data_IF_060998331127
#
_entry.id   IF_060998331127
#
_cell.length_a   1.000
_cell.length_b   1.000
_cell.length_c   1.000
_cell.angle_alpha   90.00
_cell.angle_beta   90.00
_cell.angle_gamma   90.00
#
_symmetry.space_group_name_H-M   'P 1'
#
loop_
_entity.id
_entity.type
_entity.pdbx_description
1 polymer ?
#
# COMPACT_ATOMS: atom_id res chain seq x y z
N UNK A 1 28.04 -3.94 15.00
CA UNK A 1 27.57 -3.48 13.54
C UNK A 1 27.83 -2.31 13.22
N UNK A 2 28.65 -1.32 14.51
CA UNK A 2 29.42 0.43 13.78
C UNK A 2 30.47 0.32 12.50
N UNK A 3 31.31 -1.14 12.79
CA UNK A 3 31.78 -1.37 11.91
C UNK A 3 31.70 -1.60 10.64
N UNK A 4 30.82 -2.42 10.82
CA UNK A 4 30.09 -3.32 9.52
C UNK A 4 29.38 -1.86 8.33
N UNK A 5 28.84 -0.74 9.26
CA UNK A 5 28.16 0.56 8.60
C UNK A 5 29.15 1.21 8.27
N UNK A 6 30.68 1.50 9.17
CA UNK A 6 31.50 2.24 8.79
C UNK A 6 32.61 1.69 7.37
N UNK A 7 32.70 0.34 7.56
CA UNK A 7 33.45 -0.22 6.12
C UNK A 7 32.52 -0.24 4.97
N UNK A 8 31.25 -0.55 5.20
CA UNK A 8 29.93 -0.49 4.01
C UNK A 8 30.05 0.60 3.66
N UNK A 9 30.07 2.36 3.96
CA UNK A 9 30.47 3.29 4.20
C UNK A 9 31.38 3.64 3.46
N UNK A 10 32.59 3.47 3.90
CA UNK A 10 34.09 3.62 2.85
C UNK A 10 33.93 2.59 1.89
N UNK A 11 33.23 1.54 1.66
CA UNK A 11 33.56 1.11 0.21
C UNK A 11 32.38 1.68 -0.77
N UNK A 12 31.28 2.04 -0.40
CA UNK A 12 30.19 2.62 -1.14
C UNK A 12 30.41 4.39 -1.58
N UNK A 13 31.28 5.25 -0.69
CA UNK A 13 32.12 6.50 -1.14
C UNK A 13 33.12 6.18 -1.88
N UNK A 14 32.67 6.33 -3.56
CA UNK A 14 34.07 6.43 -4.17
C UNK A 14 33.71 7.86 -4.93
N UNK A 15 34.86 8.13 -4.84
CA UNK A 15 35.06 9.60 -5.63
C UNK A 15 35.00 9.20 -7.18
N UNK A 16 34.47 10.07 -7.87
CA UNK A 16 34.10 9.74 -9.18
C UNK A 16 33.23 8.46 -9.88
N UNK A 17 31.97 7.95 -8.45
CA UNK A 17 31.33 6.76 -9.25
C UNK A 17 30.24 8.11 -9.97
N UNK A 18 29.35 7.49 -10.73
CA UNK A 18 28.67 8.10 -11.29
C UNK A 18 27.33 7.66 -10.74
N UNK A 19 26.57 8.22 -9.45
CA UNK A 19 25.44 7.57 -9.16
C UNK A 19 24.41 7.75 -9.61
N UNK A 20 24.40 9.30 -10.44
CA UNK A 20 23.23 9.58 -11.31
C UNK A 20 22.92 8.90 -12.59
N UNK A 21 24.01 7.92 -13.22
CA UNK A 21 24.17 7.06 -14.15
C UNK A 21 23.66 5.99 -13.71
N UNK A 22 23.70 5.28 -12.63
CA UNK A 22 23.87 4.20 -11.39
C UNK A 22 22.37 3.94 -11.21
N UNK A 23 21.81 5.18 -10.33
CA UNK A 23 19.66 5.49 -10.33
C UNK A 23 19.24 5.51 -11.49
N UNK A 24 19.59 5.83 -12.52
CA UNK A 24 18.85 5.97 -13.77
C UNK A 24 18.55 4.62 -14.62
N UNK A 25 19.87 3.88 -14.40
CA UNK A 25 19.83 2.49 -14.87
C UNK A 25 19.05 1.56 -14.23
N UNK A 26 19.05 1.74 -12.72
CA UNK A 26 18.41 0.84 -11.84
C UNK A 26 16.73 1.33 -11.95
N UNK A 27 16.79 2.41 -12.60
CA UNK A 27 14.82 2.92 -12.24
C UNK A 27 14.27 2.44 -13.76
N UNK A 28 15.25 2.96 -14.52
CA UNK A 28 14.97 2.03 -16.13
C UNK A 28 14.79 0.36 -15.96
N UNK A 29 15.69 -0.01 -15.62
CA UNK A 29 15.78 -1.63 -15.04
C UNK A 29 14.33 -1.95 -14.99
N UNK A 30 14.09 -1.67 -13.19
CA UNK A 30 12.76 -1.85 -13.06
C UNK A 30 11.59 -1.54 -13.51
N UNK A 31 11.61 -0.52 -14.01
CA UNK A 31 10.61 0.12 -14.88
C UNK A 31 10.24 -1.07 -16.13
N UNK A 32 11.37 -1.86 -17.24
CA UNK A 32 11.32 -2.19 -18.27
C UNK A 32 10.79 -3.82 -17.27
N UNK A 33 10.98 -4.01 -16.27
CA UNK A 33 10.80 -5.63 -15.80
C UNK A 33 9.55 -5.63 -15.49
N UNK A 34 8.67 -4.35 -14.62
CA UNK A 34 7.33 -4.00 -14.35
C UNK A 34 6.54 -4.02 -15.26
N UNK A 35 6.81 -3.73 -16.67
CA UNK A 35 6.58 -3.26 -17.80
C UNK A 35 6.60 -5.02 -18.43
N UNK A 36 7.52 -5.34 -18.64
CA UNK A 36 7.27 -6.90 -19.03
C UNK A 36 6.66 -7.97 -18.29
N UNK A 37 6.73 -7.61 -16.92
CA UNK A 37 5.22 -8.05 -16.09
C UNK A 37 3.54 -8.05 -16.51
N UNK A 38 3.77 -6.43 -16.56
CA UNK A 38 2.03 -5.99 -17.38
C UNK A 38 2.25 -6.46 -18.67
N UNK A 39 2.90 -6.75 -19.35
CA UNK A 39 3.03 -7.15 -20.78
C UNK A 39 2.59 -8.75 -20.85
N UNK A 40 3.30 -9.61 -19.82
CA UNK A 40 2.71 -11.25 -19.77
C UNK A 40 1.44 -11.08 -19.82
N UNK A 41 0.72 -9.95 -18.57
CA UNK A 41 -0.50 -10.63 -18.31
C UNK A 41 -1.63 -9.78 -19.01
N UNK A 42 -1.21 -8.67 -19.88
CA UNK A 42 -2.66 -8.29 -21.17
C UNK A 42 -2.58 -9.60 -22.19
N UNK A 43 -1.21 -10.13 -22.26
CA UNK A 43 -1.05 -11.62 -23.58
C UNK A 43 -1.80 -12.36 -22.59
N UNK A 44 -1.71 -12.89 -21.81
CA UNK A 44 -2.30 -13.97 -21.18
C UNK A 44 -4.52 -13.93 -21.45
N UNK A 45 -4.25 -12.11 -20.72
CA UNK A 45 -5.81 -11.86 -20.67
C UNK A 45 -6.62 -11.74 -21.95
N UNK A 46 -6.00 -11.49 -23.22
CA UNK A 46 -6.24 -11.46 -24.33
C UNK A 46 -6.37 -12.34 -25.08
N UNK A 47 -5.53 -13.76 -24.71
CA UNK A 47 -5.19 -14.67 -25.32
C UNK A 47 -6.57 -15.58 -25.03
N UNK A 48 -6.61 -15.92 -23.42
CA UNK A 48 -7.97 -16.61 -22.78
C UNK A 48 -9.18 -15.50 -21.78
N UNK A 49 -9.04 -14.48 -22.27
CA UNK A 49 -9.88 -13.62 -21.53
C UNK A 49 -11.18 -13.76 -21.94
N UNK A 50 -11.59 -14.55 -22.76
CA UNK A 50 -13.10 -15.12 -23.03
C UNK A 50 -13.36 -16.53 -22.50
N UNK A 51 -12.31 -17.30 -22.10
CA UNK A 51 -13.19 -18.44 -21.42
C UNK A 51 -13.05 -18.31 -20.07
N UNK A 52 -14.51 -19.31 -19.88
CA UNK A 52 -14.58 -19.39 -18.18
C UNK A 52 -13.63 -20.58 -17.83
N UNK A 53 -12.92 -20.19 -16.68
CA UNK A 53 -12.28 -21.19 -15.95
C UNK A 53 -13.05 -22.62 -15.83
N UNK A 54 -12.52 -23.82 -15.63
CA UNK A 54 -13.56 -24.88 -15.30
C UNK A 54 -14.03 -24.85 -14.26
N UNK A 55 -13.57 -23.89 -12.95
CA UNK A 55 -13.85 -24.25 -11.82
C UNK A 55 -15.38 -22.90 -11.59
N UNK A 56 -15.22 -22.13 -12.44
CA UNK A 56 -16.33 -21.46 -12.41
C UNK A 56 -17.32 -21.76 -13.56
N UNK A 57 -17.44 -22.45 -14.14
CA UNK A 57 -18.25 -23.04 -15.11
C UNK A 57 -19.34 -23.34 -14.54
N UNK A 58 -20.59 -22.04 -15.25
CA UNK A 58 -22.14 -22.08 -15.02
C UNK A 58 -21.67 -21.27 -13.37
N UNK A 59 -21.11 -20.54 -12.58
CA UNK A 59 -21.26 -19.85 -11.66
C UNK A 59 -20.98 -18.50 -12.24
N UNK A 60 -20.19 -17.86 -13.12
CA UNK A 60 -19.90 -16.84 -13.59
C UNK A 60 -20.72 -16.90 -15.66
N UNK A 61 -20.93 -16.00 -16.06
CA UNK A 61 -21.55 -15.72 -17.01
C UNK A 61 -20.21 -15.14 -18.20
N UNK A 62 -19.99 -15.46 -19.46
CA UNK A 62 -18.99 -15.22 -20.04
C UNK A 62 -19.12 -13.86 -20.53
N UNK A 63 -20.39 -12.56 -19.99
CA UNK A 63 -20.28 -11.51 -20.54
C UNK A 63 -19.24 -10.65 -19.25
N UNK A 64 -19.46 -11.33 -17.77
CA UNK A 64 -19.02 -10.87 -16.88
C UNK A 64 -17.53 -11.40 -17.44
N UNK A 65 -16.95 -12.38 -17.72
CA UNK A 65 -15.90 -12.59 -17.69
C UNK A 65 -15.01 -11.65 -18.97
N UNK A 66 -15.55 -11.70 -20.17
CA UNK A 66 -15.15 -10.28 -20.94
C UNK A 66 -15.06 -9.38 -20.74
N UNK A 67 -16.10 -8.81 -19.71
CA UNK A 67 -16.13 -7.40 -19.24
C UNK A 67 -14.89 -7.62 -18.00
N UNK A 68 -14.81 -8.08 -17.25
CA UNK A 68 -13.32 -8.36 -15.86
C UNK A 68 -12.32 -7.94 -16.88
N UNK A 69 -11.95 -9.07 -18.17
CA UNK A 69 -10.77 -8.90 -19.01
C UNK A 69 -10.83 -7.98 -19.59
N UNK A 70 -11.26 -6.96 -20.51
CA UNK A 70 -11.35 -6.09 -20.87
C UNK A 70 -10.97 -4.94 -19.62
N UNK A 71 -11.56 -4.46 -18.40
CA UNK A 71 -11.45 -3.95 -17.53
C UNK A 71 -9.86 -3.99 -16.85
N UNK A 72 -9.75 -5.34 -16.91
CA UNK A 72 -8.09 -5.79 -16.69
C UNK A 72 -6.82 -5.11 -17.35
N UNK A 73 -7.55 -5.02 -18.77
CA UNK A 73 -6.14 -4.92 -19.87
C UNK A 73 -6.50 -3.04 -20.00
N UNK A 74 -7.30 -2.51 -19.85
CA UNK A 74 -7.40 -1.12 -19.44
C UNK A 74 -6.72 -0.62 -18.27
N UNK A 75 -6.95 -1.52 -17.30
CA UNK A 75 -5.96 -0.58 -15.67
C UNK A 75 -4.48 -1.27 -16.21
N UNK A 76 -4.27 -2.24 -16.74
CA UNK A 76 -2.49 -2.76 -17.42
C UNK A 76 -2.64 -1.02 -18.19
N UNK A 77 -2.92 -1.17 -19.16
CA UNK A 77 -2.15 0.00 -20.12
C UNK A 77 -2.00 0.92 -19.72
N UNK A 78 -3.38 1.75 -18.76
CA UNK A 78 -3.28 3.21 -17.73
C UNK A 78 -1.91 2.97 -16.68
N UNK A 79 -1.49 1.48 -15.74
CA UNK A 79 -0.06 1.46 -15.56
C UNK A 79 1.22 1.27 -16.20
N UNK A 80 1.18 1.12 -17.60
CA UNK A 80 1.88 1.24 -18.50
C UNK A 80 2.38 2.85 -18.90
N UNK A 81 1.09 3.48 -18.91
CA UNK A 81 1.38 4.87 -19.43
C UNK A 81 1.77 5.98 -18.33
N UNK A 82 1.41 5.67 -17.33
CA UNK A 82 1.64 6.43 -16.04
C UNK A 82 3.39 5.91 -15.48
N UNK A 83 3.83 4.68 -15.88
CA UNK A 83 4.66 4.30 -14.80
C UNK A 83 6.07 4.79 -15.76
N UNK A 84 5.83 4.27 -17.46
CA UNK A 84 6.41 5.70 -17.98
C UNK A 84 7.12 6.97 -17.81
N UNK A 85 5.33 7.45 -17.69
CA UNK A 85 5.20 9.36 -17.45
C UNK A 85 6.24 9.37 -15.92
N UNK A 86 5.93 8.36 -15.34
CA UNK A 86 6.79 8.79 -13.90
C UNK A 86 8.73 8.37 -14.17
N UNK A 87 8.72 7.61 -15.02
CA UNK A 87 10.33 7.04 -15.38
C UNK A 87 10.76 8.75 -15.94
N UNK A 88 9.75 8.76 -17.27
CA UNK A 88 10.30 10.16 -17.78
C UNK A 88 10.58 11.57 -17.10
N UNK A 89 9.66 11.66 -15.92
CA UNK A 89 9.58 12.63 -14.81
C UNK A 89 11.08 12.04 -14.18
N UNK A 90 11.64 11.65 -13.52
CA UNK A 90 12.50 11.34 -12.88
C UNK A 90 13.83 11.02 -13.72
N UNK A 91 13.96 10.73 -14.74
CA UNK A 91 14.85 11.29 -15.74
C UNK A 91 15.08 12.77 -15.66
N UNK A 92 14.06 13.65 -15.82
CA UNK A 92 14.14 14.73 -16.15
C UNK A 92 14.34 15.77 -14.70
N UNK A 93 13.99 15.04 -13.88
CA UNK A 93 14.30 15.91 -12.12
C UNK A 93 15.83 15.26 -12.31
N UNK A 94 16.35 14.25 -12.33
CA UNK A 94 18.09 14.21 -12.40
C UNK A 94 18.86 14.54 -13.57
N UNK A 95 18.37 14.73 -14.51
CA UNK A 95 19.29 15.49 -15.73
C UNK A 95 19.18 16.95 -15.76
N UNK A 96 18.29 17.24 -15.45
CA UNK A 96 17.95 19.23 -15.01
C UNK A 96 18.85 19.46 -13.90
N UNK A 97 19.43 18.76 -13.02
CA UNK A 97 19.25 18.79 -11.61
C UNK A 97 18.52 20.10 -10.51
N UNK A 98 17.02 19.27 -11.10
CA UNK A 98 16.05 19.78 -10.60
C UNK A 98 16.26 20.14 -9.15
N UNK A 99 16.39 18.88 -7.97
CA UNK A 99 16.85 18.40 -6.69
C UNK A 99 17.72 19.85 -6.44
N UNK A 100 18.78 20.17 -6.54
CA UNK A 100 19.68 21.30 -6.17
C UNK A 100 18.92 22.61 -6.31
N UNK A 101 18.91 22.37 -7.53
CA UNK A 101 17.68 24.33 -7.65
C UNK A 101 16.53 24.11 -7.29
N UNK A 102 15.70 23.38 -6.78
CA UNK A 102 14.62 23.45 -5.94
C UNK A 102 14.96 23.56 -4.82
N UNK A 103 16.19 22.75 -3.78
CA UNK A 103 17.08 23.13 -2.96
C UNK A 103 16.96 24.77 -2.50
N UNK A 104 18.11 25.19 -3.79
CA UNK A 104 18.55 26.73 -3.32
C UNK A 104 17.02 27.53 -3.45
N UNK A 105 16.07 27.32 -3.80
CA UNK A 105 15.11 28.20 -4.43
C UNK A 105 14.36 27.92 -3.31
N UNK A 106 13.93 26.68 -2.18
CA UNK A 106 12.96 26.91 -1.01
C UNK A 106 13.93 27.18 -0.27
N UNK A 107 15.61 27.45 0.10
CA UNK A 107 16.15 28.06 1.14
C UNK A 107 16.23 29.59 1.20
N UNK A 108 16.26 30.20 -0.74
CA UNK A 108 16.02 31.79 -0.77
C UNK A 108 14.66 32.39 0.15
N UNK A 109 13.36 30.99 -0.62
CA UNK A 109 12.31 31.31 0.51
C UNK A 109 11.89 31.06 1.73
N UNK A 110 12.89 30.55 2.56
CA UNK A 110 12.63 30.53 4.11
C UNK A 110 13.55 31.51 4.66
N UNK A 111 14.41 31.62 3.98
CA UNK A 111 15.40 32.91 4.44
C UNK A 111 14.87 34.54 3.83
N UNK A 112 13.52 34.22 2.93
CA UNK A 112 13.02 35.85 2.72
C UNK A 112 11.80 35.77 3.93
N UNK A 113 11.36 34.61 3.98
CA UNK A 113 10.21 34.21 5.35
C UNK A 113 10.64 34.65 6.60
N UNK A 114 12.14 34.83 7.02
CA UNK A 114 12.85 34.64 8.20
C UNK A 114 12.98 36.59 8.15
N UNK A 115 13.53 37.24 7.41
CA UNK A 115 13.76 38.46 7.23
C UNK A 115 12.54 39.15 7.43
N UNK A 116 11.31 38.68 7.31
CA UNK A 116 10.52 39.26 6.89
C UNK A 116 9.32 39.44 8.23
N UNK A 117 10.16 38.53 9.53
CA UNK A 117 9.42 37.87 10.36
C UNK A 117 8.19 37.17 10.28
N UNK A 118 7.87 36.49 9.47
CA UNK A 118 6.81 35.44 9.13
C UNK A 118 6.89 34.30 9.52
N UNK A 119 8.50 33.39 9.92
CA UNK A 119 8.71 33.09 10.56
C UNK A 119 9.41 32.90 11.86
N UNK A 120 9.53 32.49 13.08
CA UNK A 120 9.97 32.45 14.10
C UNK A 120 11.70 31.88 13.97
N UNK A 121 12.40 32.79 14.34
CA UNK A 121 14.59 32.56 14.76
C UNK A 121 14.61 31.26 14.57
N UNK A 122 13.89 30.60 15.58
CA UNK A 122 14.11 29.13 15.70
C UNK A 122 13.83 28.20 14.54
N UNK A 123 13.20 28.76 13.62
CA UNK A 123 12.39 27.84 12.35
C UNK A 123 13.74 28.03 11.37
N UNK A 124 15.22 28.73 11.54
CA UNK A 124 16.07 29.27 10.97
C UNK A 124 16.80 27.94 10.40
N UNK A 125 17.28 26.67 10.73
CA UNK A 125 17.75 25.48 10.50
C UNK A 125 17.14 24.69 9.59
N UNK A 126 18.14 24.04 9.19
CA UNK A 126 18.19 23.04 8.44
C UNK A 126 16.91 21.76 8.26
N UNK A 127 16.53 21.57 8.67
CA UNK A 127 15.07 20.73 9.43
C UNK A 127 14.02 22.08 8.60
N UNK A 128 13.87 22.89 8.66
CA UNK A 128 12.61 23.52 8.44
C UNK A 128 12.89 23.53 7.50
N UNK A 129 14.26 24.50 6.31
CA UNK A 129 14.67 23.77 5.10
C UNK A 129 14.10 22.57 4.38
N UNK A 130 14.19 21.76 5.28
CA UNK A 130 13.80 20.22 4.48
C UNK A 130 12.41 20.12 4.35
N UNK A 131 11.44 20.78 5.52
CA UNK A 131 10.46 20.66 5.47
C UNK A 131 9.92 21.51 4.19
N UNK A 132 10.52 22.73 4.32
CA UNK A 132 10.12 23.54 2.36
C UNK A 132 10.13 22.64 1.43
N UNK A 133 11.23 22.09 1.35
CA UNK A 133 11.92 21.35 -0.09
C UNK A 133 11.10 20.22 0.17
N UNK A 134 10.75 19.08 1.12
CA UNK A 134 9.73 18.42 0.99
C UNK A 134 8.46 18.68 0.36
N UNK A 135 7.68 20.00 0.81
CA UNK A 135 6.37 20.33 0.69
C UNK A 135 6.48 20.80 -0.83
N UNK A 136 7.52 21.53 -1.40
CA UNK A 136 7.15 22.12 -2.19
C UNK A 136 7.64 20.71 -3.30
N UNK A 137 7.92 19.55 -3.28
CA UNK A 137 8.18 18.48 -3.97
C UNK A 137 6.73 17.92 -4.11
N UNK A 138 5.97 17.78 -2.96
CA UNK A 138 4.78 17.21 -2.76
C UNK A 138 3.92 17.77 -3.35
N UNK A 139 3.84 19.36 -3.35
CA UNK A 139 2.81 20.00 -4.46
C UNK A 139 3.28 19.90 -5.66
N UNK A 140 4.53 19.66 -6.18
CA UNK A 140 4.86 19.63 -7.90
C UNK A 140 4.44 17.90 -8.04
N UNK A 141 4.46 17.18 -7.24
CA UNK A 141 4.46 15.78 -7.67
C UNK A 141 2.45 15.70 -7.47
N UNK A 142 1.65 15.92 -6.69
CA UNK A 142 0.61 15.95 -6.63
C UNK A 142 -0.25 16.91 -8.00
N UNK A 143 0.72 18.07 -8.44
CA UNK A 143 0.23 18.79 -9.32
C UNK A 143 0.22 17.51 -10.69
N UNK A 144 1.69 17.09 -10.77
CA UNK A 144 1.54 16.41 -12.01
C UNK A 144 0.95 15.26 -12.35
N UNK A 145 0.64 14.62 -11.02
CA UNK A 145 -0.42 13.18 -10.95
C UNK A 145 -1.72 13.53 -10.99
N UNK A 146 -2.13 14.92 -11.16
CA UNK A 146 -3.56 15.00 -11.06
C UNK A 146 -4.06 14.51 -12.64
N UNK A 147 -3.74 14.83 -13.85
CA UNK A 147 -4.63 14.62 -14.84
C UNK A 147 -4.61 12.76 -14.82
N UNK A 148 -3.53 12.20 -14.04
CA UNK A 148 -3.56 10.81 -14.35
C UNK A 148 -4.45 10.24 -13.43
N UNK A 149 -4.65 10.52 -11.85
CA UNK A 149 -5.66 10.53 -11.08
C UNK A 149 -7.30 10.77 -11.63
N UNK A 150 -7.45 12.49 -12.07
CA UNK A 150 -8.68 12.12 -13.04
C UNK A 150 -9.17 10.88 -13.96
N UNK A 151 -8.34 11.03 -15.25
CA UNK A 151 -8.30 10.02 -15.66
C UNK A 151 -8.93 8.85 -14.91
N UNK A 152 -7.83 8.05 -14.44
CA UNK A 152 -8.14 6.78 -13.49
C UNK A 152 -9.88 6.95 -13.08
N UNK A 153 -10.10 7.71 -12.22
CA UNK A 153 -11.79 7.81 -11.74
C UNK A 153 -12.37 7.69 -12.92
N UNK A 154 -12.68 9.04 -13.14
CA UNK A 154 -14.38 9.51 -14.46
C UNK A 154 -13.69 9.29 -15.41
N UNK A 155 -12.56 8.23 -15.93
CA UNK A 155 -12.37 8.12 -17.50
C UNK A 155 -12.69 6.20 -17.12
N UNK A 156 -11.92 5.68 -16.61
CA UNK A 156 -11.64 4.41 -16.35
C UNK A 156 -12.53 3.67 -15.72
N UNK A 157 -12.62 4.11 -14.28
CA UNK A 157 -13.41 3.64 -13.41
C UNK A 157 -15.04 3.76 -13.65
N UNK A 158 -14.80 5.13 -14.69
CA UNK A 158 -16.43 4.94 -14.65
C UNK A 158 -16.95 4.51 -15.91
N UNK A 159 -16.06 4.19 -17.12
CA UNK A 159 -16.78 3.00 -18.20
C UNK A 159 -16.61 2.07 -17.68
N UNK A 160 -16.73 1.44 -16.55
CA UNK A 160 -17.05 0.51 -15.81
C UNK A 160 -18.14 0.42 -15.05
N UNK A 161 -18.52 1.37 -14.69
CA UNK A 161 -19.49 1.76 -13.44
C UNK A 161 -19.32 1.42 -12.16
N UNK A 162 -18.60 1.79 -11.61
CA UNK A 162 -17.30 1.37 -10.30
C UNK A 162 -17.15 2.90 -9.75
N UNK A 163 -16.77 4.18 -10.46
CA UNK A 163 -16.79 5.17 -10.28
C UNK A 163 -18.63 5.93 -10.17
N UNK A 164 -18.27 6.39 -8.64
CA UNK A 164 -19.46 7.34 -7.74
C UNK A 164 -19.21 8.35 -7.33
N UNK A 165 -17.55 9.37 -7.77
CA UNK A 165 -16.85 10.20 -7.00
C UNK A 165 -17.69 11.62 -8.13
N UNK A 166 -18.07 12.65 -7.08
CA UNK A 166 -18.26 13.57 -7.79
C UNK A 166 -17.83 14.94 -7.59
N UNK A 167 -16.66 15.46 -8.97
CA UNK A 167 -15.64 16.30 -8.69
C UNK A 167 -15.42 17.17 -7.66
N UNK A 168 -16.54 17.20 -7.45
CA UNK A 168 -16.35 18.59 -5.86
C UNK A 168 -16.17 17.76 -4.75
N UNK A 169 -16.32 16.26 -4.73
CA UNK A 169 -16.08 15.24 -3.84
C UNK A 169 -14.90 14.83 -3.55
N UNK A 170 -14.13 14.53 -5.16
CA UNK A 170 -12.53 14.33 -5.47
C UNK A 170 -11.99 15.52 -5.22
N UNK A 171 -12.01 16.79 -5.66
CA UNK A 171 -11.44 17.81 -4.84
C UNK A 171 -11.39 17.96 -3.74
N UNK A 172 -12.36 18.25 -3.43
CA UNK A 172 -12.69 18.28 -1.37
C UNK A 172 -11.70 16.97 -0.94
N UNK A 173 -11.26 15.95 -0.98
CA UNK A 173 -10.49 14.57 -0.87
C UNK A 173 -9.40 15.24 -1.03
N UNK A 174 -8.93 15.63 -2.09
CA UNK A 174 -7.46 15.79 -2.34
C UNK A 174 -6.81 16.93 -1.49
N UNK A 175 -7.88 18.22 -1.08
CA UNK A 175 -7.42 19.25 -0.02
C UNK A 175 -7.46 18.74 0.92
N UNK A 176 -7.97 17.93 1.44
CA UNK A 176 -8.07 17.19 2.78
C UNK A 176 -7.07 16.65 3.36
N UNK A 177 -6.71 15.04 1.57
CA UNK A 177 -5.55 14.18 2.03
C UNK A 177 -3.97 15.56 2.09
N UNK A 178 -4.14 15.95 0.99
CA UNK A 178 -2.94 17.26 0.96
C UNK A 178 -2.29 17.96 2.86
N UNK A 179 -3.48 18.30 3.33
CA UNK A 179 -3.56 19.10 4.19
C UNK A 179 -3.38 17.89 5.68
N UNK A 180 -3.93 16.95 5.98
CA UNK A 180 -3.22 15.87 6.56
C UNK A 180 -1.90 15.31 6.58
N UNK A 181 -1.08 15.54 4.84
CA UNK A 181 -0.20 14.78 4.47
C UNK A 181 0.92 16.01 5.04
N UNK A 182 0.32 17.33 5.07
CA UNK A 182 1.69 18.34 6.09
C UNK A 182 1.16 18.38 7.50
N UNK A 183 0.09 18.20 7.77
CA UNK A 183 -0.32 18.12 9.42
C UNK A 183 0.21 17.09 10.15
N UNK A 184 0.33 15.91 9.58
CA UNK A 184 0.81 14.66 10.24
C UNK A 184 2.09 14.29 9.61
N UNK A 185 2.28 14.39 8.34
CA UNK A 185 3.89 14.11 7.82
C UNK A 185 4.45 15.25 8.06
N UNK A 186 4.36 16.28 8.28
CA UNK A 186 5.48 17.58 8.42
C UNK A 186 6.15 17.25 10.04
N UNK A 187 5.39 17.10 11.22
CA UNK A 187 5.84 16.39 12.51
C UNK A 187 6.94 15.37 12.08
N UNK A 188 6.10 14.35 11.66
CA UNK A 188 6.88 13.18 11.74
C UNK A 188 8.16 13.20 10.92
N UNK A 189 7.95 14.24 9.48
CA UNK A 189 9.64 14.21 8.99
C UNK A 189 10.82 15.09 9.64
N UNK A 190 9.79 16.32 10.55
CA UNK A 190 10.81 16.63 11.80
C UNK A 190 11.26 15.63 12.62
N UNK A 191 11.09 15.48 13.16
CA UNK A 191 10.97 14.29 13.88
C UNK A 191 12.18 13.40 13.64
N UNK A 192 12.28 13.16 12.15
CA UNK A 192 12.27 11.98 11.77
C UNK A 192 14.09 12.33 11.22
N UNK A 193 14.29 13.61 10.99
CA UNK A 193 15.59 14.66 10.44
C UNK A 193 16.04 14.69 12.04
N UNK A 194 15.43 15.28 12.87
CA UNK A 194 16.01 15.16 13.92
C UNK A 194 16.51 14.36 15.01
N UNK A 195 15.99 12.95 14.87
CA UNK A 195 16.43 11.97 15.28
C UNK A 195 17.81 11.83 14.55
N UNK A 196 17.86 11.55 13.28
CA UNK A 196 18.93 11.33 12.36
C UNK A 196 20.48 12.65 12.91
N UNK A 197 20.24 13.90 13.12
CA UNK A 197 20.65 14.92 13.64
C UNK A 197 21.32 14.47 15.03
N UNK A 198 20.68 14.13 15.80
CA UNK A 198 20.91 14.01 17.16
C UNK A 198 21.59 12.61 17.60
N UNK A 199 21.27 12.01 16.99
CA UNK A 199 21.66 10.75 17.37
C UNK A 199 23.17 10.03 16.37
N UNK A 200 22.86 10.72 15.46
CA UNK A 200 24.27 10.36 14.31
C UNK A 200 24.38 9.02 14.03
N UNK A 201 25.33 8.44 14.07
CA UNK A 201 26.16 7.32 14.02
C UNK A 201 24.27 5.83 13.69
N UNK A 202 24.46 6.21 15.55
CA UNK A 202 23.47 5.63 16.06
C UNK A 202 21.70 5.63 15.45
N UNK A 203 21.51 6.49 14.89
CA UNK A 203 20.11 7.06 14.78
C UNK A 203 19.50 5.43 14.30
N UNK A 204 19.77 4.56 13.72
CA UNK A 204 19.17 3.64 12.86
C UNK A 204 18.42 3.04 13.87
N UNK A 205 18.64 2.91 15.21
CA UNK A 205 17.86 2.21 16.55
C UNK A 205 16.90 3.30 16.70
N UNK A 206 16.97 4.52 17.01
CA UNK A 206 16.20 5.51 17.52
C UNK A 206 14.94 5.44 16.67
N UNK A 207 15.32 5.43 15.40
CA UNK A 207 14.40 5.86 14.09
C UNK A 207 13.48 4.81 14.04
N UNK A 208 13.67 3.56 14.14
CA UNK A 208 13.14 2.40 13.67
C UNK A 208 12.06 2.38 15.20
N UNK A 209 12.70 2.52 16.02
CA UNK A 209 11.80 2.41 17.40
C UNK A 209 10.56 3.47 17.30
N UNK A 210 11.04 4.80 17.17
CA UNK A 210 10.29 6.31 16.57
C UNK A 210 9.20 6.17 15.63
N UNK A 211 8.97 5.11 14.49
CA UNK A 211 8.54 4.71 13.61
C UNK A 211 7.57 3.51 13.86
N UNK A 212 8.05 2.68 14.59
CA UNK A 212 7.23 1.55 15.52
C UNK A 212 5.71 2.14 16.79
N UNK A 213 6.64 3.50 16.77
CA UNK A 213 5.76 4.19 18.14
C UNK A 213 4.69 4.74 16.90
N UNK A 214 5.49 5.47 16.03
CA UNK A 214 4.32 5.92 15.40
C UNK A 214 3.22 4.96 14.41
N UNK A 215 3.43 4.33 14.33
CA UNK A 215 3.04 2.88 13.35
C UNK A 215 1.77 2.42 14.38
N UNK A 216 2.09 2.50 15.70
CA UNK A 216 1.23 1.95 16.36
C UNK A 216 0.16 3.27 17.21
N UNK A 217 0.23 3.82 16.80
CA UNK A 217 -0.64 5.26 16.95
C UNK A 217 -1.41 5.46 15.78
N UNK A 218 -0.62 5.38 15.11
CA UNK A 218 -1.24 5.61 13.57
C UNK A 218 -2.58 4.37 13.63
N UNK A 219 -2.56 3.01 14.18
CA UNK A 219 -3.40 1.60 14.02
C UNK A 219 -4.85 2.80 15.08
N UNK A 220 -4.54 3.79 15.97
CA UNK A 220 -5.53 4.09 16.76
C UNK A 220 -6.39 5.73 16.22
N UNK A 221 -4.98 6.39 15.82
CA UNK A 221 -5.72 7.76 15.10
C UNK A 221 -6.79 7.58 13.63
N UNK A 222 -6.10 6.51 13.24
CA UNK A 222 -6.40 6.63 11.72
C UNK A 222 -8.34 6.30 11.70
N UNK A 223 -8.58 5.29 12.35
CA UNK A 223 -10.08 4.76 12.47
C UNK A 223 -10.74 5.77 13.06
N UNK A 224 -10.13 6.54 14.30
CA UNK A 224 -11.07 7.30 15.07
C UNK A 224 -11.04 8.59 14.97
N UNK A 225 -9.95 9.36 13.67
CA UNK A 225 -9.94 10.78 13.08
C UNK A 225 -9.61 11.19 12.11
N UNK A 226 -9.01 10.24 10.94
CA UNK A 226 -8.69 10.47 9.76
C UNK A 226 -9.57 9.84 9.10
N UNK A 227 -10.12 8.45 9.21
CA UNK A 227 -11.11 8.07 8.78
C UNK A 227 -12.21 8.42 8.32
N UNK A 228 -12.83 9.21 9.52
CA UNK A 228 -14.77 10.05 9.45
C UNK A 228 -14.49 11.37 8.77
N UNK A 229 -12.84 12.08 8.62
CA UNK A 229 -13.27 12.68 7.84
C UNK A 229 -13.14 12.52 6.07
N UNK A 230 -12.97 11.59 5.81
CA UNK A 230 -13.63 11.18 4.27
C UNK A 230 -14.69 9.80 4.13
N UNK A 231 -14.95 9.04 5.47
CA UNK A 231 -16.35 8.57 4.94
C UNK A 231 -17.25 8.49 6.35
N UNK A 232 -18.48 8.15 6.15
CA UNK A 232 -19.67 8.12 7.90
C UNK A 232 -18.96 6.50 8.01
N UNK A 233 -18.92 6.34 9.62
CA UNK A 233 -18.70 5.18 10.13
C UNK A 233 -20.26 5.18 10.59
N UNK A 234 -21.09 4.36 10.71
CA UNK A 234 -22.61 4.18 11.57
C UNK A 234 -22.52 2.97 12.48
N UNK A 235 -22.81 2.99 13.34
CA UNK A 235 -23.31 1.26 13.98
C UNK A 235 -23.78 0.53 13.16
N UNK A 236 -23.68 -0.32 13.04
CA UNK A 236 -24.44 -1.46 12.53
C UNK A 236 -25.71 -1.93 13.08
N UNK A 237 -26.99 -1.61 12.10
CA UNK A 237 -28.53 -1.43 12.86
C UNK A 237 -28.55 -3.33 13.35
N UNK A 238 -29.50 -3.33 14.12
CA UNK A 238 -30.11 -4.42 14.65
C UNK A 238 -31.04 -5.21 13.39
N UNK A 239 -30.98 -6.66 13.39
CA UNK A 239 -30.67 -7.60 12.23
C UNK A 239 -30.45 -8.90 12.71
N UNK A 240 -30.82 -9.91 11.73
CA UNK A 240 -30.09 -11.27 11.62
C UNK A 240 -28.61 -11.10 11.33
N UNK A 241 -28.01 -10.52 10.41
CA UNK A 241 -26.56 -10.26 10.08
C UNK A 241 -25.82 -9.63 11.17
N UNK A 242 -26.14 -8.77 12.11
CA UNK A 242 -25.34 -8.28 13.46
C UNK A 242 -25.36 -9.68 14.33
N UNK A 243 -26.72 -10.11 14.63
CA UNK A 243 -26.74 -11.52 15.45
C UNK A 243 -26.03 -12.44 15.11
N UNK A 244 -25.61 -12.54 13.56
CA UNK A 244 -25.21 -14.04 12.85
C UNK A 244 -23.15 -13.47 13.06
N UNK A 245 -23.39 -12.27 13.13
CA UNK A 245 -21.99 -11.96 13.40
C UNK A 245 -21.18 -11.77 14.91
N UNK A 246 -21.56 -11.63 15.51
CA UNK A 246 -21.94 -11.16 17.18
C UNK A 246 -21.52 -12.74 17.64
N UNK A 247 -22.49 -13.79 17.10
CA UNK A 247 -22.35 -15.30 17.30
C UNK A 247 -21.28 -15.58 17.19
N UNK A 248 -20.91 -15.27 15.67
CA UNK A 248 -19.10 -15.83 15.45
C UNK A 248 -18.13 -15.62 15.70
N UNK A 249 -18.30 -14.23 16.35
CA UNK A 249 -17.21 -13.81 17.15
C UNK A 249 -17.29 -13.97 18.57
N UNK A 250 -18.67 -14.37 19.03
CA UNK A 250 -18.24 -15.18 20.36
C UNK A 250 -17.79 -16.60 20.56
N UNK A 251 -18.20 -17.50 19.35
CA UNK A 251 -17.62 -18.66 18.71
C UNK A 251 -16.78 -18.71 19.12
N UNK A 252 -16.07 -18.02 18.18
CA UNK A 252 -14.15 -17.48 18.25
C UNK A 252 -13.77 -16.90 19.10
N UNK A 253 -13.97 -16.27 20.19
CA UNK A 253 -13.75 -15.56 21.40
C UNK A 253 -12.78 -14.35 21.01
N UNK A 254 -13.09 -13.89 19.87
CA UNK A 254 -12.88 -12.89 18.97
C UNK A 254 -13.28 -11.68 20.19
N UNK A 255 -12.68 -10.80 20.38
CA UNK A 255 -12.70 -9.47 21.14
C UNK A 255 -13.18 -8.32 20.51
N UNK A 256 -14.38 -8.84 19.77
CA UNK A 256 -15.26 -7.51 19.19
C UNK A 256 -15.71 -6.71 20.10
N UNK A 257 -15.34 -5.68 20.17
CA UNK A 257 -16.41 -4.52 20.58
C UNK A 257 -17.22 -3.58 19.93
N UNK A 258 -16.85 -3.10 18.61
CA UNK A 258 -18.07 -2.36 17.60
C UNK A 258 -17.86 -3.34 16.32
N UNK A 259 -19.36 -3.01 15.63
CA UNK A 259 -19.43 -3.32 14.11
C UNK A 259 -20.18 -1.91 14.07
N UNK A 260 -19.43 -1.61 12.67
CA UNK A 260 -19.90 -0.75 11.56
C UNK A 260 -20.02 -0.81 10.61
N UNK A 261 -20.89 -0.28 9.66
CA UNK A 261 -21.23 0.04 8.00
C UNK A 261 -20.17 1.34 7.39
N UNK A 262 -19.37 0.89 6.99
CA UNK A 262 -18.93 3.16 6.08
C UNK A 262 -19.79 2.62 4.97
N UNK A 263 -19.94 4.00 4.26
CA UNK A 263 -20.58 4.88 3.49
C UNK A 263 -19.48 4.31 2.46
N UNK A 264 -19.22 3.27 1.60
CA UNK A 264 -18.39 3.42 0.44
C UNK A 264 -19.04 3.48 -0.69
N UNK A 265 -20.11 3.00 -0.80
CA UNK A 265 -20.52 3.39 -2.28
C UNK A 265 -21.08 4.92 -2.42
N UNK A 266 -20.62 6.08 -1.61
CA UNK A 266 -20.30 7.57 -2.00
C UNK A 266 -19.30 7.68 -2.90
N UNK A 267 -18.13 6.79 -2.91
CA UNK A 267 -17.30 6.85 -3.53
C UNK A 267 -16.85 5.96 -4.78
N UNK A 268 -17.22 4.47 -4.31
CA UNK A 268 -16.78 3.37 -5.44
C UNK A 268 -17.94 2.23 -5.18
N UNK A 269 -18.49 1.57 -6.66
CA UNK A 269 -19.11 0.19 -5.96
C UNK A 269 -18.43 -0.66 -5.78
N UNK A 270 -17.34 -0.34 -5.52
CA UNK A 270 -16.42 -2.01 -4.60
C UNK A 270 -16.52 -2.33 -3.42
N UNK A 271 -16.66 -3.87 -3.33
CA UNK A 271 -17.08 -4.53 -2.34
C UNK A 271 -16.20 -4.66 -1.12
N UNK A 272 -16.31 -4.57 0.56
CA UNK A 272 -15.03 -4.92 1.45
C UNK A 272 -15.72 -5.52 2.63
N UNK A 273 -14.22 -5.69 3.60
CA UNK A 273 -14.78 -5.95 4.96
C UNK A 273 -13.69 -5.97 5.40
N UNK A 274 -13.49 -5.82 6.90
CA UNK A 274 -11.95 -5.38 7.56
C UNK A 274 -12.51 -5.27 8.94
N UNK A 275 -11.10 -5.46 9.71
CA UNK A 275 -11.10 -5.03 11.31
C UNK A 275 -10.40 -4.88 11.49
N UNK A 276 -10.19 -4.00 12.32
CA UNK A 276 -9.54 -2.91 12.58
C UNK A 276 -9.28 -3.09 14.57
N UNK A 277 -8.01 -2.43 15.26
CA UNK A 277 -7.45 -2.38 16.15
C UNK A 277 -6.12 -2.81 16.82
N UNK A 278 -6.02 -2.61 17.90
CA UNK A 278 -4.02 -3.14 18.38
C UNK A 278 -4.13 -4.15 18.45
N UNK A 279 -3.38 -5.05 18.48
CA UNK A 279 -2.66 -6.27 18.25
C UNK A 279 -3.33 -7.29 19.25
N UNK A 280 -3.44 -6.60 20.45
CA UNK A 280 -3.77 -7.26 21.99
C UNK A 280 -4.69 -6.58 22.44
N UNK A 281 -5.86 -5.37 21.72
CA UNK A 281 -6.33 -5.10 22.00
C UNK A 281 -7.94 -5.28 21.71
N UNK A 282 -9.87 -4.91 22.00
CA UNK A 282 -10.51 -4.84 21.45
C UNK A 282 -10.44 -4.88 20.04
N UNK A 283 -11.63 -5.11 18.98
CA UNK A 283 -11.22 -5.32 17.65
C UNK A 283 -13.00 -4.62 16.95
N UNK A 284 -12.75 -4.00 16.02
CA UNK A 284 -13.55 -3.29 15.43
C UNK A 284 -14.09 -4.11 13.94
N UNK A 285 -15.00 -4.61 13.87
CA UNK A 285 -15.18 -5.17 12.47
C UNK A 285 -16.01 -3.90 11.47
N UNK A 286 -15.92 -3.40 10.43
CA UNK A 286 -16.45 -2.49 9.54
C UNK A 286 -16.58 -3.08 8.24
N UNK A 287 -17.80 -3.22 7.74
CA UNK A 287 -18.25 -3.65 6.74
C UNK A 287 -19.06 -2.03 5.91
N UNK A 288 -18.90 -2.55 4.29
CA UNK A 288 -18.71 -1.85 3.32
C UNK A 288 -20.64 -2.00 3.28
N UNK A 289 -21.08 -1.05 2.95
CA UNK A 289 -22.23 -0.74 2.62
C UNK A 289 -22.90 -1.70 1.24
N UNK A 290 -21.88 -1.45 0.10
CA UNK A 290 -21.90 -2.00 -1.01
C UNK A 290 -21.81 -3.76 -0.55
N UNK A 291 -20.86 -4.43 0.27
CA UNK A 291 -21.18 -5.56 0.86
C UNK A 291 -22.26 -6.22 1.08
N UNK A 292 -22.73 -5.28 1.93
CA UNK A 292 -24.09 -6.07 3.03
C UNK A 292 -25.39 -6.10 1.77
N UNK A 293 -25.53 -4.83 1.31
CA UNK A 293 -26.25 -4.66 0.06
C UNK A 293 -26.41 -6.15 -1.12
N UNK A 294 -25.34 -6.51 -1.58
CA UNK A 294 -24.69 -7.61 -1.96
C UNK A 294 -25.09 -8.95 -1.67
N UNK A 295 -24.15 -8.95 -0.33
CA UNK A 295 -24.31 -10.55 0.19
C UNK A 295 -25.41 -11.28 0.86
N UNK A 296 -25.52 -12.34 0.95
CA UNK A 296 -26.36 -12.96 2.01
C UNK A 296 -25.70 -12.63 3.41
N UNK A 297 -26.62 -12.83 4.60
CA UNK A 297 -25.88 -13.05 5.96
C UNK A 297 -24.90 -14.54 6.18
N UNK A 298 -25.22 -15.41 5.56
CA UNK A 298 -24.30 -16.51 5.26
C UNK A 298 -22.53 -16.15 4.48
N UNK A 299 -22.72 -15.80 3.63
CA UNK A 299 -21.71 -15.17 2.89
C UNK A 299 -20.88 -14.51 3.57
N UNK A 300 -21.97 -13.38 4.26
CA UNK A 300 -20.66 -12.08 5.44
C UNK A 300 -20.15 -12.98 6.12
N UNK A 301 -20.89 -14.43 7.05
CA UNK A 301 -20.00 -14.39 8.11
C UNK A 301 -19.03 -15.39 7.38
N UNK A 302 -18.84 -15.78 6.44
CA UNK A 302 -18.07 -16.99 5.91
C UNK A 302 -17.30 -16.19 5.58
N UNK A 303 -16.96 -14.34 4.97
CA UNK A 303 -16.14 -13.84 5.08
C UNK A 303 -15.38 -13.57 6.32
N UNK A 304 -16.13 -12.99 7.08
CA UNK A 304 -15.58 -12.72 8.54
C UNK A 304 -15.16 -13.59 9.38
N UNK A 305 -15.38 -15.19 9.15
CA UNK A 305 -14.56 -16.20 9.60
C UNK A 305 -13.06 -16.49 9.00
N UNK A 306 -13.28 -15.51 7.63
CA UNK A 306 -11.59 -15.53 7.37
C UNK A 306 -11.37 -14.77 7.79
N UNK A 307 -11.64 -13.61 8.11
CA UNK A 307 -10.95 -12.60 8.82
C UNK A 307 -10.61 -12.82 9.96
N UNK A 308 -11.40 -13.73 10.69
CA UNK A 308 -10.91 -13.52 12.11
C UNK A 308 -9.97 -15.07 12.07
N UNK A 309 -9.91 -15.78 10.75
CA UNK A 309 -8.95 -16.20 10.75
C UNK A 309 -7.47 -15.79 10.76
N UNK A 310 -7.11 -14.67 10.06
CA UNK A 310 -5.86 -14.18 10.04
C UNK A 310 -6.18 -13.41 11.69
N UNK A 311 -6.55 -13.28 12.84
CA UNK A 311 -6.97 -12.59 14.10
C UNK A 311 -6.35 -13.88 14.74
N UNK A 312 -6.95 -15.19 14.73
CA UNK A 312 -6.64 -16.22 15.27
C UNK A 312 -4.99 -16.67 15.60
N UNK A 313 -5.05 -16.40 14.19
CA UNK A 313 -3.67 -16.96 13.55
C UNK A 313 -2.29 -16.08 13.82
N UNK A 314 -2.55 -14.95 14.16
CA UNK A 314 -1.60 -13.49 14.85
C UNK A 314 -1.11 -13.42 13.34
N UNK A 315 -1.66 -12.90 12.01
CA UNK A 315 -0.85 -13.18 10.95
C UNK A 315 -0.92 -11.01 11.15
N UNK A 316 -1.83 -10.33 11.16
CA UNK A 316 -1.60 -9.19 11.32
C UNK A 316 -0.46 -8.87 12.65
N UNK A 317 0.18 -9.65 13.15
CA UNK A 317 0.90 -9.32 14.45
C UNK A 317 2.32 -9.75 13.63
N UNK A 318 2.46 -10.65 13.18
CA UNK A 318 3.16 -11.11 12.03
C UNK A 318 3.98 -10.48 11.33
N UNK A 319 2.89 -9.84 10.07
CA UNK A 319 3.35 -8.70 9.23
C UNK A 319 3.90 -7.77 10.01
N UNK A 320 2.97 -6.95 11.59
CA UNK A 320 3.98 -5.83 11.74
C UNK A 320 5.24 -5.80 12.51
N UNK A 321 5.52 -7.01 12.86
CA UNK A 321 6.92 -7.72 13.24
C UNK A 321 7.76 -7.67 12.03
N UNK A 322 7.62 -8.42 10.80
CA UNK A 322 8.56 -8.30 9.59
C UNK A 322 8.39 -7.02 9.27
N UNK A 323 7.50 -6.36 9.07
CA UNK A 323 7.54 -4.64 8.29
C UNK A 323 8.64 -4.23 9.57
N UNK A 324 8.62 -4.04 11.01
CA UNK A 324 9.22 -3.21 11.91
C UNK A 324 10.83 -4.15 11.47
N UNK A 325 11.59 -4.92 11.99
CA UNK A 325 12.39 -5.86 10.98
C UNK A 325 12.95 -5.31 9.44
N UNK A 326 12.39 -5.44 8.98
CA UNK A 326 12.36 -4.82 7.26
C UNK A 326 12.86 -3.02 7.36
N UNK A 327 11.95 -2.39 8.31
CA UNK A 327 12.43 -0.77 8.69
C UNK A 327 13.55 -0.61 9.16
N UNK A 328 13.94 -1.45 10.05
CA UNK A 328 15.44 -1.83 10.77
C UNK A 328 16.54 -1.75 9.83
N UNK A 329 16.36 -3.03 9.20
CA UNK A 329 16.98 -3.34 8.29
C UNK A 329 17.22 -2.10 6.95
N UNK A 330 16.11 -1.55 6.58
CA UNK A 330 16.44 -0.32 5.41
C UNK A 330 17.37 0.74 6.27
N UNK A 331 16.57 1.36 7.59
CA UNK A 331 17.77 2.48 7.89
C UNK A 331 19.11 1.70 8.66
N UNK A 332 19.06 0.50 8.74
CA UNK A 332 20.56 0.49 9.07
C UNK A 332 21.69 0.66 7.43
N UNK A 333 21.11 0.04 6.61
CA UNK A 333 21.57 0.63 4.98
C UNK A 333 21.63 1.94 4.83
N UNK A 334 20.36 2.17 4.87
CA UNK A 334 20.64 4.14 4.77
C UNK A 334 21.48 4.83 5.94
N UNK A 335 22.00 4.42 6.64
CA UNK A 335 23.21 4.32 7.89
C UNK A 335 24.80 4.49 6.59
N UNK A 336 24.66 4.10 6.25
CA UNK A 336 25.79 3.89 5.07
C UNK A 336 26.17 4.82 4.05
N UNK A 337 25.08 5.43 3.70
CA UNK A 337 24.63 6.09 2.57
C UNK A 337 24.45 7.82 2.73
N UNK A 338 24.24 7.46 4.49
CA UNK A 338 23.47 9.49 4.74
C UNK A 338 24.65 10.09 4.69
N UNK A 339 25.64 9.82 4.86
CA UNK A 339 26.95 10.69 5.11
C UNK A 339 28.14 10.37 3.34
N UNK A 340 27.22 10.04 2.10
CA UNK A 340 28.03 9.39 0.93
C UNK A 340 28.21 11.01 0.22
N UNK A 341 29.86 11.53 0.47
CA UNK A 341 30.01 12.49 -0.12
C UNK A 341 29.89 12.33 -1.65
N UNK A 342 30.07 11.11 -2.13
CA UNK A 342 30.14 10.91 -3.33
C UNK A 342 28.33 10.56 -4.91
N UNK A 343 28.17 10.55 -3.52
CA UNK A 343 26.30 10.46 -3.78
C UNK A 343 25.80 12.02 -4.00
N UNK A 344 25.83 12.37 -3.05
CA UNK A 344 25.75 14.13 -2.96
C UNK A 344 25.88 15.06 -4.02
N UNK A 345 27.11 14.87 -4.55
CA UNK A 345 28.08 15.38 -5.65
C UNK A 345 27.35 14.80 -7.02
N UNK A 346 27.31 13.63 -6.99
CA UNK A 346 27.01 13.29 -8.09
C UNK A 346 25.23 13.58 -8.44
N UNK A 347 24.63 14.46 -7.58
CA UNK A 347 23.51 15.17 -8.05
C UNK A 347 23.36 16.75 -7.51
N UNK A 348 24.90 17.16 -8.05
CA UNK A 348 24.90 18.70 -7.81
C UNK A 348 25.08 19.11 -6.28
N UNK A 349 25.26 18.57 -4.91
CA UNK A 349 25.03 19.20 -3.84
C UNK A 349 26.62 18.92 -3.35
N UNK A 350 27.26 19.99 -4.37
CA UNK A 350 28.74 20.39 -3.40
C UNK A 350 29.08 20.75 -1.91
N UNK A 351 28.41 21.50 -1.63
CA UNK A 351 28.54 22.15 -0.28
C UNK A 351 27.82 21.92 1.41
N UNK A 352 26.95 20.89 0.59
CA UNK A 352 25.79 20.51 1.90
C UNK A 352 25.28 19.39 1.17
N UNK A 353 25.07 18.72 2.12
CA UNK A 353 24.89 17.57 2.62
C UNK A 353 23.39 16.94 2.96
N UNK A 354 21.86 17.71 3.34
CA UNK A 354 20.88 17.56 3.42
C UNK A 354 20.20 16.00 3.48
N UNK A 355 20.27 15.28 4.25
CA UNK A 355 19.39 14.29 5.17
C UNK A 355 18.33 13.72 4.48
N UNK A 356 17.33 14.62 3.80
CA UNK A 356 16.51 14.59 3.28
C UNK A 356 16.63 14.08 1.85
N UNK A 357 17.21 14.56 1.29
CA UNK A 357 17.74 14.61 -0.19
C UNK A 357 19.08 13.40 -0.20
N UNK A 358 19.60 13.19 0.69
CA UNK A 358 20.29 11.12 0.85
C UNK A 358 19.57 10.36 1.19
N UNK A 359 18.35 10.56 1.66
CA UNK A 359 17.36 9.67 1.97
C UNK A 359 16.45 9.54 0.68
N UNK A 360 16.34 10.47 0.11
CA UNK A 360 15.12 10.14 -0.99
C UNK A 360 16.58 9.30 -2.05
N UNK A 361 17.44 9.96 -2.41
CA UNK A 361 18.27 9.27 -3.47
C UNK A 361 18.41 7.90 -3.06
N UNK A 362 18.56 7.51 -1.59
CA UNK A 362 18.74 5.79 -1.04
C UNK A 362 17.51 5.07 -1.46
N UNK A 363 16.55 6.19 -1.29
CA UNK A 363 15.39 4.92 -1.38
C UNK A 363 15.34 4.71 -3.28
N UNK A 364 15.92 5.52 -3.97
CA UNK A 364 16.13 4.98 -5.29
C UNK A 364 17.23 3.69 -6.01
N UNK A 365 17.94 3.35 -4.64
CA UNK A 365 19.33 2.54 -4.95
C UNK A 365 18.14 1.40 -4.05
N UNK A 366 17.61 1.96 -3.35
CA UNK A 366 17.26 0.33 -2.17
C UNK A 366 15.73 -0.22 -3.16
N UNK A 367 15.54 0.91 -4.00
CA UNK A 367 14.16 0.32 -4.22
C UNK A 367 13.73 -1.28 -5.11
N UNK A 368 15.43 -1.05 -5.74
CA UNK A 368 14.95 -2.40 -6.43
C UNK A 368 15.40 -3.69 -5.76
N UNK A 369 16.24 -3.70 -4.62
CA UNK A 369 16.06 -4.37 -3.38
C UNK A 369 14.91 -4.76 -2.83
N UNK A 370 14.48 -3.69 -2.36
CA UNK A 370 12.84 -4.13 -1.72
C UNK A 370 11.63 -3.97 -2.46
N UNK A 371 11.96 -4.38 -4.25
CA UNK A 371 10.65 -5.03 -4.37
C UNK A 371 10.91 -6.85 -4.45
N UNK A 372 12.37 -6.78 -4.38
CA UNK A 372 12.63 -8.43 -4.07
C UNK A 372 12.09 -8.79 -2.58
N UNK A 373 11.98 -7.80 -1.69
CA UNK A 373 11.75 -8.41 -0.44
C UNK A 373 10.53 -8.47 -0.27
N UNK A 374 9.82 -7.23 -0.88
CA UNK A 374 7.98 -7.19 -1.52
C UNK A 374 8.08 -8.28 -1.62
N UNK A 375 7.78 -9.06 -2.74
CA UNK A 375 7.63 -10.30 -3.33
C UNK A 375 7.98 -11.25 -2.42
N UNK A 376 8.73 -11.47 -1.39
CA UNK A 376 9.01 -12.39 -0.56
C UNK A 376 7.81 -12.44 0.47
N UNK A 377 7.42 -10.96 1.07
CA UNK A 377 6.36 -10.71 1.95
C UNK A 377 4.95 -11.36 1.36
N UNK A 378 4.99 -10.70 0.05
CA UNK A 378 3.13 -11.13 -0.81
C UNK A 378 3.13 -12.88 -0.64
N UNK A 379 4.55 -13.68 -1.04
CA UNK A 379 4.45 -15.16 -0.99
C UNK A 379 4.15 -15.83 0.62
N UNK A 380 4.60 -14.89 1.80
CA UNK A 380 4.06 -15.20 2.72
C UNK A 380 2.83 -14.98 2.87
N UNK A 381 2.17 -13.78 2.97
CA UNK A 381 0.96 -13.10 2.80
C UNK A 381 0.07 -14.40 1.63
N UNK A 382 0.33 -14.45 0.69
CA UNK A 382 -0.11 -15.70 -0.11
C UNK A 382 -0.71 -17.07 0.84
N UNK A 383 0.22 -17.61 1.62
CA UNK A 383 0.27 -18.34 2.72
C UNK A 383 -1.06 -18.25 3.67
N UNK A 384 -0.41 -17.17 4.51
CA UNK A 384 -2.11 -17.09 5.16
C UNK A 384 -2.92 -16.47 5.13
N UNK A 385 -3.45 -16.64 3.68
CA UNK A 385 -4.58 -16.62 3.09
C UNK A 385 -5.38 -17.45 2.72
N UNK A 386 -4.41 -18.59 2.53
CA UNK A 386 -4.44 -20.40 2.49
C UNK A 386 -5.03 -20.64 4.12
N UNK A 387 -3.96 -20.31 5.09
CA UNK A 387 -4.75 -20.80 6.37
C UNK A 387 -5.71 -19.95 7.25
N UNK A 388 -5.72 -18.94 6.33
CA UNK A 388 -7.28 -18.06 7.13
C UNK A 388 -8.87 -18.57 6.45
N UNK A 389 -8.82 -19.07 5.17
CA UNK A 389 -9.55 -20.22 4.24
C UNK A 389 -9.68 -20.97 4.66
N UNK A 390 -8.96 -21.87 5.10
CA UNK A 390 -8.49 -22.93 6.00
C UNK A 390 -9.80 -23.39 7.32
N UNK A 391 -9.49 -22.00 7.90
CA UNK A 391 -9.55 -21.64 9.24
C UNK A 391 -11.32 -21.29 9.04
N UNK A 392 -11.82 -20.47 7.83
CA UNK A 392 -13.06 -20.29 7.97
C UNK A 392 -13.87 -21.82 7.56
N UNK A 393 -13.38 -22.55 6.58
CA UNK A 393 -13.67 -23.98 5.91
C UNK A 393 -13.72 -24.69 7.01
N UNK A 394 -13.19 -25.10 7.82
CA UNK A 394 -13.03 -25.98 9.21
C UNK A 394 -14.17 -25.66 10.42
N UNK A 395 -14.47 -24.17 10.49
CA UNK A 395 -15.45 -23.94 11.04
C UNK A 395 -17.14 -24.22 10.48
N UNK A 396 -17.26 -25.08 9.20
CA UNK A 396 -18.11 -25.09 7.99
C UNK A 396 -18.84 -24.26 7.57
N UNK A 397 -17.81 -23.29 7.28
CA UNK A 397 -18.32 -21.98 6.32
C UNK A 397 -17.61 -22.19 4.97
N UNK A 398 -16.81 -23.34 4.54
CA UNK A 398 -16.40 -23.40 3.45
C UNK A 398 -16.97 -23.27 1.73
N UNK A 399 -18.42 -23.71 1.29
CA UNK A 399 -19.34 -23.26 0.91
C UNK A 399 -19.68 -22.02 0.69
N UNK A 400 -20.27 -21.30 1.89
CA UNK A 400 -20.65 -19.91 1.97
C UNK A 400 -19.63 -19.04 1.37
N UNK A 401 -18.06 -19.67 1.94
CA UNK A 401 -16.80 -18.78 1.41
C UNK A 401 -16.76 -19.17 0.37
N UNK A 402 -16.48 -20.08 -0.29
CA UNK A 402 -16.70 -20.27 -2.09
C UNK A 402 -17.44 -19.22 -2.73
N UNK A 403 -18.47 -19.07 -2.47
CA UNK A 403 -19.96 -18.53 -2.77
C UNK A 403 -19.37 -17.17 -2.74
N UNK A 404 -19.02 -16.45 -2.24
CA UNK A 404 -18.84 -15.01 -1.35
C UNK A 404 -17.54 -14.56 -2.54
N UNK A 405 -16.50 -15.54 -2.41
CA UNK A 405 -15.29 -15.14 -3.01
C UNK A 405 -15.68 -15.24 -4.88
N UNK A 406 -16.63 -16.09 -5.31
CA UNK A 406 -17.00 -15.57 -6.86
C UNK A 406 -17.59 -14.47 -6.91
N UNK A 407 -18.86 -13.82 -5.86
CA UNK A 407 -19.61 -12.64 -5.60
C UNK A 407 -18.64 -11.70 -6.07
N UNK A 408 -17.86 -12.01 -4.75
CA UNK A 408 -16.60 -10.40 -4.53
C UNK A 408 -15.88 -9.95 -6.18
N UNK A 409 -15.01 -11.15 -7.12
CA UNK A 409 -14.61 -11.03 -8.07
C UNK A 409 -15.60 -11.10 -9.14
N UNK A 410 -17.20 -11.33 -8.90
CA UNK A 410 -17.89 -10.79 -10.09
C UNK A 410 -17.75 -9.79 -10.00
N UNK A 411 -18.49 -8.79 -8.83
CA UNK A 411 -18.35 -7.43 -8.17
C UNK A 411 -17.83 -6.61 -8.41
N UNK A 412 -16.65 -6.87 -8.50
CA UNK A 412 -15.45 -6.09 -8.82
C UNK A 412 -14.87 -6.21 -9.64
N UNK A 413 -15.19 -7.03 -10.83
CA UNK A 413 -14.70 -7.10 -12.45
C UNK A 413 -13.28 -7.77 -12.20
N UNK A 414 -13.00 -8.56 -11.23
CA UNK A 414 -11.43 -9.10 -11.01
C UNK A 414 -10.94 -10.07 -11.85
N UNK A 415 -10.17 -9.64 -12.43
CA UNK A 415 -9.30 -10.61 -13.56
C UNK A 415 -9.55 -11.98 -13.00
N UNK A 416 -10.18 -13.53 -14.26
CA UNK A 416 -10.28 -14.39 -13.86
C UNK A 416 -9.46 -15.33 -14.48
N UNK A 417 -8.37 -14.39 -15.28
CA UNK A 417 -7.05 -15.22 -15.90
C UNK A 417 -6.06 -14.31 -15.70
N UNK A 418 -4.91 -15.07 -14.60
CA UNK A 418 -3.99 -14.57 -14.67
C UNK A 418 -2.44 -14.95 -14.51
N UNK A 419 -2.01 -14.35 -15.24
CA UNK A 419 -0.31 -15.12 -15.75
C UNK A 419 0.02 -15.19 -14.63
N UNK A 420 1.28 -16.48 -14.25
CA UNK A 420 1.81 -17.14 -12.96
C UNK A 420 2.98 -15.73 -12.38
N UNK A 421 3.74 -15.15 -13.11
CA UNK A 421 4.80 -14.42 -13.18
C UNK A 421 4.08 -12.88 -12.56
N UNK A 422 2.98 -12.40 -13.25
CA UNK A 422 2.44 -11.11 -12.72
C UNK A 422 1.43 -11.94 -11.30
N UNK A 423 0.36 -12.48 -11.09
CA UNK A 423 0.23 -13.21 -9.92
C UNK A 423 1.64 -13.53 -8.67
N UNK A 424 2.49 -14.19 -8.69
CA UNK A 424 3.46 -13.78 -8.27
C UNK A 424 3.91 -12.67 -7.25
N UNK A 425 4.00 -12.06 -8.62
CA UNK A 425 4.46 -10.59 -8.50
C UNK A 425 3.48 -9.67 -7.61
N UNK A 426 2.43 -9.19 -8.38
CA UNK A 426 1.76 -7.95 -7.80
C UNK A 426 0.34 -8.46 -6.82
N UNK A 427 0.55 -9.96 -6.56
CA UNK A 427 -0.82 -10.23 -5.88
C UNK A 427 -0.22 -10.42 -4.00
N UNK A 428 -0.67 -10.08 -3.43
CA UNK A 428 -0.71 -10.16 -1.80
C UNK A 428 -2.00 -11.55 -1.86
N UNK A 429 -2.59 -11.93 -2.41
CA UNK A 429 -3.68 -12.85 -2.16
C UNK A 429 -3.19 -14.34 -3.60
N UNK A 430 -3.97 -15.41 -3.18
CA UNK A 430 -3.99 -16.71 -4.08
C UNK A 430 -4.94 -15.79 -5.14
N UNK A 431 -4.99 -16.72 -6.34
CA UNK A 431 -6.14 -16.26 -7.55
C UNK A 431 -7.58 -16.91 -6.67
N UNK A 432 -7.99 -16.69 -7.47
CA UNK A 432 -9.68 -17.38 -7.34
C UNK A 432 -9.83 -18.39 -7.20
N UNK A 433 -9.37 -19.15 -7.83
CA UNK A 433 -9.20 -20.28 -8.72
C UNK A 433 -8.20 -21.58 -7.92
N UNK A 434 -7.18 -20.61 -7.66
CA UNK A 434 -6.35 -21.67 -6.24
C UNK A 434 -7.09 -21.21 -5.05
N UNK A 435 -7.98 -20.92 -4.62
CA UNK A 435 -8.37 -20.55 -2.95
C UNK A 435 -9.40 -21.64 -3.27
N UNK A 436 -10.27 -21.54 -4.34
CA UNK A 436 -11.64 -22.69 -4.35
C UNK A 436 -11.27 -23.60 -4.49
N UNK A 437 -10.05 -24.14 -5.20
CA UNK A 437 -9.50 -25.77 -4.98
C UNK A 437 -9.11 -26.18 -3.38
N UNK A 438 -8.24 -24.77 -3.05
CA UNK A 438 -7.65 -25.39 -1.60
C UNK A 438 -8.87 -25.38 -0.42
N UNK A 439 -10.36 -25.06 -0.41
CA UNK A 439 -11.47 -24.82 0.24
C UNK A 439 -11.45 -26.47 -0.11
N UNK A 440 -11.91 -26.86 -1.59
CA UNK A 440 -12.40 -28.01 -1.79
C UNK A 440 -11.50 -29.10 -1.37
N UNK A 441 -10.25 -28.68 -1.20
CA UNK A 441 -9.33 -30.02 -0.85
C UNK A 441 -9.26 -30.42 1.10
N UNK A 442 -9.98 -28.96 1.52
CA UNK A 442 -9.85 -28.92 2.89
C UNK A 442 -11.42 -29.79 3.30
N UNK A 443 -12.78 -29.37 2.79
CA UNK A 443 -13.71 -30.19 2.75
C UNK A 443 -13.62 -31.24 2.47
N UNK A 444 -12.58 -32.24 1.52
CA UNK A 444 -12.52 -33.65 1.27
C UNK A 444 -11.96 -34.07 2.49
N UNK A 445 -10.70 -33.55 2.82
CA UNK A 445 -10.38 -33.82 4.50
C UNK A 445 -11.05 -33.99 5.38
N UNK A 446 -11.91 -32.99 5.78
CA UNK A 446 -12.55 -32.88 6.50
C UNK A 446 -14.19 -33.92 6.38
N UNK A 447 -14.42 -34.44 5.29
CA UNK A 447 -15.21 -35.37 5.26
C UNK A 447 -14.48 -37.04 5.40
N UNK A 448 -13.33 -37.05 5.22
CA UNK A 448 -12.40 -38.50 5.09
C UNK A 448 -12.42 -38.57 6.66
N UNK A 449 -12.03 -37.07 7.84
CA UNK A 449 -11.83 -37.37 8.56
C UNK A 449 -12.76 -37.86 9.32
N UNK A 450 -14.28 -37.60 8.86
CA UNK A 450 -15.80 -38.01 10.07
C UNK A 450 -15.68 -39.47 9.73
N UNK A 451 -15.33 -40.33 8.31
CA UNK A 451 -15.43 -41.16 8.11
C UNK A 451 -14.47 -42.31 8.74
N UNK A 452 -13.42 -42.30 9.47
CA UNK A 452 -12.47 -42.58 10.39
C UNK A 452 -12.94 -42.64 11.95
#
# INVERSE_FOLDING_TARGET
>A
MDKIIATASGLMDRPGFNWKACIIGLSTANFLFESYVDWRQIHAVTKNGAKVPKELEGKIDSETVVKSSKYSVSKLKFSLVSGLFNLVENLFIYKLDFLPKLWTCTGHFVTSLLGKHLLPSCMSGMITHSLFFTGAISVVSTFLSLPFNYYKNFVLEEAYGFNKLTVKLWVSDLFKQTALGFAIGGPILAAFLKIIDHFGDKFMYYLSAFMGVVQIVMLVIYPKFIQPLFNKLSPMEDGEMKVAIEKLAQRNRFPLDKLYVIDGSKRSSHSNAYFMGLPWGSKQIVLFDTLIEKSTVTEVVAVLGHEIGHWALSHTTKLLLINQAHMFAMFTFFAAFVKNNSLYKSFGFYNEQPIIVGFMLFGDIFGPLDSVLAFAISLLSRTYEYQADEYSTRQGYGEELKKSLISLHKENLSSLVVDWLYSAYNYDHPHLVERLRHIDEIEDEISSEKKD
#
